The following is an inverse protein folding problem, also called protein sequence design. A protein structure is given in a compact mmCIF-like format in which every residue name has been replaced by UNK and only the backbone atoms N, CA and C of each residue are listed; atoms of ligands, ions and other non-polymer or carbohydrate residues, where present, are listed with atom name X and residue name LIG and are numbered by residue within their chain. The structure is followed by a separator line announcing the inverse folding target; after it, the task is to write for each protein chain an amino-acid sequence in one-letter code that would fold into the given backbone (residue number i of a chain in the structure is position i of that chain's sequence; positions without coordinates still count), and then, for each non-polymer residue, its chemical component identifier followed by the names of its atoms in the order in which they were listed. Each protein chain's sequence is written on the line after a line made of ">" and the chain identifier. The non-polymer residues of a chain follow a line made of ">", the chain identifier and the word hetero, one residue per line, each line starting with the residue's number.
data_IF_552133485963
#
_entry.id   IF_552133485963
#
_cell.length_a   1.000
_cell.length_b   1.000
_cell.length_c   1.000
_cell.angle_alpha   90.00
_cell.angle_beta   90.00
_cell.angle_gamma   90.00
#
_symmetry.space_group_name_H-M   'P 1'
#
loop_
_entity.id
_entity.type
_entity.pdbx_description
1 polymer ?
#
# COMPACT_ATOMS: atom_id res chain seq x y z
N UNK A 1 -12.63 13.74 -24.32
CA UNK A 1 -12.78 13.85 -23.06
C UNK A 1 -13.92 12.72 -22.65
N UNK A 2 -13.64 11.93 -21.59
CA UNK A 2 -14.16 10.67 -21.64
C UNK A 2 -14.61 10.32 -20.29
N UNK A 3 -15.90 9.83 -20.01
CA UNK A 3 -16.79 9.48 -18.61
C UNK A 3 -16.02 8.08 -18.04
N UNK A 4 -15.45 8.65 -17.01
CA UNK A 4 -14.77 7.53 -16.60
C UNK A 4 -15.00 6.98 -15.13
N UNK A 5 -15.48 5.73 -14.41
CA UNK A 5 -15.75 5.34 -13.30
C UNK A 5 -14.86 4.50 -12.29
N UNK A 6 -14.04 4.90 -11.56
CA UNK A 6 -13.62 4.42 -11.03
C UNK A 6 -13.86 3.56 -9.90
N UNK A 7 -14.19 2.44 -9.72
CA UNK A 7 -14.72 1.36 -8.52
C UNK A 7 -13.53 1.19 -7.24
N UNK A 8 -13.46 2.11 -6.35
CA UNK A 8 -12.82 1.81 -4.94
C UNK A 8 -12.11 3.14 -4.63
N UNK A 9 -12.06 3.45 -3.28
CA UNK A 9 -11.50 4.67 -3.14
C UNK A 9 -10.00 4.60 -2.28
N UNK A 10 -9.54 2.94 -2.08
CA UNK A 10 -8.15 3.02 -1.73
C UNK A 10 -6.95 3.46 -2.29
N UNK A 11 -6.01 3.64 -1.89
CA UNK A 11 -4.78 3.84 -2.46
C UNK A 11 -4.60 3.63 -4.33
N UNK A 12 -4.79 2.62 -4.70
CA UNK A 12 -4.66 2.09 -5.70
C UNK A 12 -5.67 2.99 -6.78
N UNK A 13 -7.27 3.08 -6.43
CA UNK A 13 -8.64 3.64 -7.19
C UNK A 13 -8.06 5.49 -6.80
N UNK A 14 -7.96 5.82 -5.59
CA UNK A 14 -7.47 7.53 -5.38
C UNK A 14 -6.41 7.73 -6.39
N UNK A 15 -5.05 6.95 -6.66
CA UNK A 15 -3.96 7.30 -7.56
C UNK A 15 -4.41 7.11 -8.73
N UNK A 16 -4.90 6.18 -9.45
CA UNK A 16 -5.48 5.84 -10.59
C UNK A 16 -6.49 7.34 -10.84
N UNK A 17 -7.72 7.37 -9.99
CA UNK A 17 -8.36 8.76 -10.35
C UNK A 17 -7.79 10.12 -10.63
N UNK A 18 -7.05 10.23 -9.61
CA UNK A 18 -6.12 11.33 -9.81
C UNK A 18 -5.33 11.69 -10.84
N UNK A 19 -4.44 10.61 -11.39
CA UNK A 19 -3.90 10.49 -12.85
C UNK A 19 -4.69 10.80 -14.31
N UNK A 20 -5.87 10.48 -14.09
CA UNK A 20 -6.81 9.90 -15.10
C UNK A 20 -7.51 11.81 -15.20
N UNK A 21 -7.60 12.70 -13.65
CA UNK A 21 -8.15 13.79 -13.40
C UNK A 21 -7.06 14.54 -14.26
N UNK A 22 -5.75 14.62 -13.85
CA UNK A 22 -4.94 14.98 -14.30
C UNK A 22 -4.83 15.58 -15.84
N UNK A 23 -5.31 14.16 -16.54
CA UNK A 23 -5.19 13.91 -18.19
C UNK A 23 -6.72 14.76 -18.81
N UNK A 24 -7.04 15.10 -17.81
CA UNK A 24 -8.93 15.92 -18.10
C UNK A 24 -9.88 14.71 -18.31
N UNK A 25 -10.10 13.88 -17.65
CA UNK A 25 -11.09 13.01 -18.18
C UNK A 25 -11.89 13.01 -16.39
N UNK A 26 -13.05 12.79 -17.36
CA UNK A 26 -14.42 13.42 -15.68
C UNK A 26 -14.57 12.22 -14.98
N UNK A 27 -14.09 11.97 -14.24
CA UNK A 27 -13.68 11.15 -13.00
C UNK A 27 -14.74 10.74 -12.20
N UNK A 28 -15.50 9.70 -11.71
CA UNK A 28 -16.28 9.75 -10.75
C UNK A 28 -15.94 8.41 -9.79
N UNK A 29 -15.64 8.18 -8.31
CA UNK A 29 -15.30 7.20 -8.11
C UNK A 29 -16.50 7.15 -7.10
N UNK A 30 -16.65 5.25 -7.09
CA UNK A 30 -17.41 5.27 -6.46
C UNK A 30 -17.18 3.50 -5.85
N UNK A 31 -17.05 3.90 -4.26
CA UNK A 31 -16.77 3.27 -3.54
C UNK A 31 -17.96 2.93 -2.13
N UNK A 32 -17.69 1.30 -1.19
CA UNK A 32 -18.31 0.94 -0.13
C UNK A 32 -17.84 1.84 0.36
N UNK A 33 -16.02 1.71 0.86
CA UNK A 33 -15.50 2.50 2.30
C UNK A 33 -14.97 3.45 1.29
N UNK A 34 -14.34 4.96 2.31
CA UNK A 34 -13.93 6.03 1.76
C UNK A 34 -12.88 6.64 2.60
N UNK A 35 -11.67 7.13 2.11
CA UNK A 35 -10.90 7.78 3.78
C UNK A 35 -12.01 8.34 4.52
N UNK A 36 -11.15 7.91 5.68
CA UNK A 36 -12.19 8.08 6.64
C UNK A 36 -12.73 7.05 7.75
N UNK A 37 -13.17 6.00 6.73
CA UNK A 37 -13.30 4.45 7.20
C UNK A 37 -12.39 3.73 8.01
N UNK A 38 -12.55 2.92 9.00
CA UNK A 38 -11.80 2.29 9.38
C UNK A 38 -12.74 0.36 8.98
N UNK A 39 -12.32 -0.30 8.10
CA UNK A 39 -13.08 -1.94 7.95
C UNK A 39 -12.26 -2.94 7.37
N UNK A 40 -12.22 -3.85 7.53
CA UNK A 40 -11.61 -4.76 7.55
C UNK A 40 -11.48 -5.40 5.85
N UNK A 41 -12.46 -5.05 5.04
CA UNK A 41 -12.89 -5.12 3.72
C UNK A 41 -11.97 -3.26 3.02
N UNK A 42 -11.12 -2.90 3.74
CA UNK A 42 -10.83 -1.56 3.23
C UNK A 42 -9.67 -1.35 3.74
N UNK A 43 -8.48 -1.93 3.05
CA UNK A 43 -7.09 -2.06 3.55
C UNK A 43 -6.46 -0.98 3.70
N UNK A 44 -6.29 0.13 2.82
CA UNK A 44 -5.84 1.34 3.22
C UNK A 44 -5.52 2.06 4.03
N UNK A 45 -6.45 2.22 4.58
CA UNK A 45 -6.28 2.66 6.42
C UNK A 45 -5.33 2.41 7.29
N UNK A 46 -5.37 0.96 7.50
CA UNK A 46 -4.64 -0.19 8.27
C UNK A 46 -2.91 -0.14 7.70
N UNK A 47 -2.80 0.59 5.81
CA UNK A 47 -1.34 0.39 6.21
C UNK A 47 -0.62 1.07 7.05
N UNK A 48 1.24 0.78 7.22
CA UNK A 48 2.16 1.73 8.07
C UNK A 48 1.44 3.39 7.61
N UNK A 49 2.26 3.65 6.17
CA UNK A 49 2.72 3.15 5.19
C UNK A 49 3.75 3.64 4.92
N UNK A 50 5.25 2.56 4.27
CA UNK A 50 6.61 3.45 3.96
C UNK A 50 7.02 3.32 2.51
N UNK A 51 8.11 3.48 1.77
CA UNK A 51 8.55 3.04 0.79
C UNK A 51 9.81 2.77 1.31
N UNK A 52 9.95 0.81 0.81
CA UNK A 52 10.61 -0.08 1.44
C UNK A 52 10.11 -1.44 0.21
N UNK A 53 11.21 -1.02 -0.69
CA UNK A 53 11.44 -1.83 -2.20
C UNK A 53 11.22 -3.12 -2.12
N UNK A 54 10.41 -3.97 -2.47
CA UNK A 54 10.54 -5.47 -1.60
C UNK A 54 10.07 -5.99 -3.40
N UNK A 55 10.57 -5.40 -4.89
CA UNK A 55 10.51 -6.47 -5.98
C UNK A 55 11.93 -7.04 -6.51
N UNK A 56 11.82 -7.72 -7.04
CA UNK A 56 13.00 -8.67 -7.62
C UNK A 56 13.64 -7.96 -8.73
N UNK A 57 14.86 -7.76 -8.99
CA UNK A 57 15.12 -7.13 -10.53
C UNK A 57 14.94 -7.38 -11.77
N UNK A 58 14.73 -6.70 -12.65
CA UNK A 58 13.91 -6.74 -13.95
C UNK A 58 12.50 -7.92 -13.97
N UNK A 59 12.31 -7.00 -12.91
CA UNK A 59 10.17 -7.28 -12.97
C UNK A 59 9.36 -5.79 -13.57
N UNK A 60 8.42 -6.31 -13.72
CA UNK A 60 7.19 -5.14 -13.80
C UNK A 60 7.01 -4.27 -12.20
N UNK A 61 7.01 -5.06 -11.55
CA UNK A 61 6.90 -4.78 -10.38
C UNK A 61 7.89 -3.52 -10.08
N UNK A 62 9.17 -3.83 -10.34
CA UNK A 62 10.26 -2.91 -10.18
C UNK A 62 9.94 -1.77 -10.67
N UNK A 63 9.79 -2.05 -11.66
CA UNK A 63 9.15 -0.56 -12.69
C UNK A 63 8.71 0.39 -12.02
N UNK A 64 7.21 -0.47 -11.33
CA UNK A 64 6.16 0.27 -10.67
C UNK A 64 6.67 1.01 -9.31
N UNK A 65 7.49 0.26 -8.53
CA UNK A 65 8.56 0.70 -7.47
C UNK A 65 9.12 2.10 -7.86
N UNK A 66 10.29 1.93 -9.22
CA UNK A 66 11.02 3.28 -8.90
C UNK A 66 9.85 4.35 -9.65
N UNK A 67 9.10 3.81 -10.46
CA UNK A 67 8.44 4.78 -10.85
C UNK A 67 7.54 5.84 -9.96
N UNK A 68 7.49 4.93 -9.06
CA UNK A 68 6.73 5.85 -7.41
C UNK A 68 7.20 6.70 -7.14
N UNK A 69 8.68 6.07 -6.90
CA UNK A 69 9.20 7.34 -5.29
C UNK A 69 9.74 8.95 -6.42
N UNK A 70 9.62 9.28 -6.97
CA UNK A 70 10.02 10.46 -7.93
C UNK A 70 8.69 11.62 -6.67
N UNK A 71 7.19 11.06 -7.19
CA UNK A 71 6.73 11.10 -7.05
C UNK A 71 6.04 11.62 -5.37
N UNK A 72 6.50 10.45 -4.62
CA UNK A 72 6.29 10.61 -3.05
C UNK A 72 7.47 11.28 -2.15
N UNK A 73 8.79 11.45 -2.95
CA UNK A 73 9.82 12.55 -3.07
C UNK A 73 9.69 13.87 -3.27
N UNK A 74 8.86 13.94 -4.13
CA UNK A 74 8.15 15.33 -3.92
C UNK A 74 6.84 15.38 -3.34
N UNK A 75 6.36 14.84 -2.62
CA UNK A 75 4.82 14.67 -1.70
C UNK A 75 6.02 15.36 -0.32
N UNK A 76 6.66 14.76 -0.09
CA UNK A 76 8.01 14.71 0.94
C UNK A 76 8.62 15.99 1.12
N UNK A 77 9.10 16.49 0.11
CA UNK A 77 9.57 17.77 -0.19
C UNK A 77 8.60 18.91 -0.18
N UNK A 78 7.76 18.94 -1.03
CA UNK A 78 6.91 19.71 -2.03
C UNK A 78 5.41 20.00 -1.60
N UNK A 79 4.86 19.30 -0.44
CA UNK A 79 3.32 19.02 -0.01
C UNK A 79 3.43 18.64 1.23
N UNK A 80 3.63 19.61 2.24
CA UNK A 80 3.58 19.12 3.53
C UNK A 80 2.18 18.49 3.62
N UNK A 81 1.55 19.52 2.97
CA UNK A 81 -0.42 18.54 3.73
C UNK A 81 -0.40 17.29 3.09
N UNK A 82 -0.20 16.77 2.08
CA UNK A 82 -0.10 15.29 1.84
C UNK A 82 -0.21 14.15 3.16
N UNK A 83 0.70 14.67 3.71
CA UNK A 83 1.37 13.87 5.10
C UNK A 83 2.35 13.11 4.92
N UNK A 84 3.09 13.56 4.24
CA UNK A 84 4.13 12.68 3.93
C UNK A 84 5.88 13.14 4.38
N UNK A 85 6.66 12.56 4.95
CA UNK A 85 7.93 13.20 5.44
C UNK A 85 9.11 12.26 4.76
N UNK A 86 10.34 12.40 5.03
CA UNK A 86 11.62 12.07 4.73
C UNK A 86 11.94 11.24 6.16
N UNK A 87 12.18 9.87 6.37
CA UNK A 87 12.37 9.20 7.72
C UNK A 87 14.36 8.18 7.03
N UNK A 88 15.02 8.37 7.70
CA UNK A 88 15.92 7.33 7.51
C UNK A 88 15.71 5.75 7.96
N UNK A 89 15.84 4.99 7.09
CA UNK A 89 15.05 3.49 7.50
C UNK A 89 16.09 2.38 7.44
N UNK A 90 16.34 1.97 8.36
CA UNK A 90 17.09 0.78 9.20
C UNK A 90 16.64 -0.90 8.80
N UNK A 91 16.95 -0.94 7.86
CA UNK A 91 16.95 -2.67 7.41
C UNK A 91 17.98 -4.12 8.11
N UNK A 92 17.66 -4.69 9.25
CA UNK A 92 18.60 -5.47 9.21
C UNK A 92 17.99 -6.63 9.07
N UNK A 93 19.27 -8.11 8.94
CA UNK A 93 19.24 -9.08 8.67
C UNK A 93 20.40 -9.89 9.71
N UNK A 94 19.02 -10.84 9.82
CA UNK A 94 19.60 -12.15 11.10
C UNK A 94 20.23 -13.23 9.81
N UNK A 95 21.05 -13.57 10.29
CA UNK A 95 21.82 -14.98 9.25
C UNK A 95 21.06 -15.91 9.56
N UNK A 96 19.97 -16.36 10.40
CA UNK A 96 19.50 -17.45 10.78
C UNK A 96 18.02 -17.38 9.89
N UNK A 97 17.53 -16.16 9.69
CA UNK A 97 16.26 -16.37 9.10
C UNK A 97 16.20 -16.80 7.23
N UNK A 98 17.77 -16.95 6.82
CA UNK A 98 17.77 -17.03 5.33
C UNK A 98 16.90 -18.33 5.11
N UNK A 99 15.99 -17.84 4.12
CA UNK A 99 14.70 -19.01 3.90
C UNK A 99 13.78 -19.15 4.13
N UNK A 100 13.53 -18.22 5.26
CA UNK A 100 12.07 -18.54 5.97
C UNK A 100 11.03 -17.24 4.82
N UNK A 101 9.85 -17.59 5.14
CA UNK A 101 8.99 -16.41 4.09
C UNK A 101 9.30 -14.94 4.08
N UNK A 102 8.96 -14.78 5.50
CA UNK A 102 9.76 -13.25 6.02
C UNK A 102 10.88 -12.73 5.08
N UNK A 103 12.22 -13.45 5.22
CA UNK A 103 12.89 -13.51 5.06
C UNK A 103 13.60 -13.11 3.26
N UNK A 104 12.70 -13.92 2.64
CA UNK A 104 12.43 -13.81 1.00
C UNK A 104 11.87 -13.01 0.43
N UNK A 105 10.69 -12.33 1.32
CA UNK A 105 10.20 -10.73 1.53
C UNK A 105 10.65 -10.04 1.15
N UNK A 106 11.81 -10.24 2.78
CA UNK A 106 13.29 -8.62 2.56
C UNK A 106 14.32 -8.90 1.74
N UNK A 107 14.09 -10.37 1.13
CA UNK A 107 15.58 -10.30 0.51
C UNK A 107 16.21 -9.63 -0.23
N UNK A 108 15.84 -8.58 -1.43
CA UNK A 108 16.30 -7.54 -2.07
C UNK A 108 16.21 -6.29 -1.30
N UNK A 109 15.55 -5.82 0.42
CA UNK A 109 15.94 -5.09 1.36
C UNK A 109 17.37 -4.82 1.20
N UNK A 110 17.22 -6.10 2.15
CA UNK A 110 19.11 -6.60 2.82
C UNK A 110 20.35 -6.87 1.81
N UNK A 111 20.17 -6.74 0.59
CA UNK A 111 21.65 -6.72 -0.62
C UNK A 111 22.22 -5.40 -0.53
N UNK A 112 23.54 -5.77 -0.41
CA UNK A 112 24.35 -4.49 -0.54
C UNK A 112 24.25 -3.85 -1.70
N UNK A 113 23.78 -4.78 -2.96
CA UNK A 113 23.94 -4.32 -4.23
C UNK A 113 22.22 -3.83 -4.62
N UNK A 114 21.52 -3.47 -3.88
CA UNK A 114 19.90 -3.76 -4.19
C UNK A 114 20.02 -2.21 -5.26
N UNK A 115 18.93 -2.87 -5.85
CA UNK A 115 18.73 -2.46 -7.22
C UNK A 115 18.06 -0.50 -7.23
N UNK A 116 17.22 -0.37 -5.42
CA UNK A 116 17.07 0.81 -5.33
C UNK A 116 18.17 1.85 -4.82
N UNK A 117 19.25 0.86 -4.75
CA UNK A 117 20.57 2.35 -4.04
C UNK A 117 20.86 3.79 -5.03
N UNK A 118 20.33 3.64 -6.18
CA UNK A 118 20.91 4.34 -7.11
C UNK A 118 19.06 5.56 -7.01
N UNK A 119 18.04 4.98 -6.83
CA UNK A 119 16.72 5.19 -6.47
C UNK A 119 16.58 6.28 -5.04
N UNK A 120 16.69 5.42 -3.85
CA UNK A 120 16.58 6.18 -2.92
C UNK A 120 17.71 7.04 -2.43
N UNK A 121 18.15 8.00 -1.13
CA UNK A 121 18.84 9.01 -1.03
C UNK A 121 19.69 8.19 -0.19
N UNK A 122 20.62 8.28 0.14
CA UNK A 122 21.67 8.24 1.08
C UNK A 122 22.09 6.32 1.19
N UNK A 123 21.35 5.79 0.68
CA UNK A 123 21.83 4.20 0.70
C UNK A 123 23.42 4.21 1.28
N UNK A 124 23.66 3.16 2.05
CA UNK A 124 24.83 2.70 2.44
C UNK A 124 24.41 1.44 3.16
N UNK A 125 25.73 0.23 2.96
CA UNK A 125 25.69 -0.44 4.16
C UNK A 125 26.16 -0.23 5.20
N UNK A 126 25.23 -1.02 6.29
CA UNK A 126 25.97 -0.63 7.45
C UNK A 126 26.97 -1.55 7.67
N UNK A 127 28.22 -0.82 8.71
CA UNK A 127 29.56 -1.33 9.04
C UNK A 127 29.23 -2.98 10.57
N UNK A 128 29.90 -3.28 10.94
CA UNK A 128 29.38 -4.36 12.03
C UNK A 128 29.28 -3.35 12.93
N UNK A 129 29.87 -2.41 13.63
CA UNK A 129 29.95 -1.34 14.34
C UNK A 129 28.67 -0.55 14.84
N UNK A 130 27.73 -0.74 13.75
CA UNK A 130 26.72 -0.12 13.30
C UNK A 130 25.61 -1.53 13.32
N UNK A 131 25.91 -2.66 13.56
CA UNK A 131 24.85 -3.63 13.66
C UNK A 131 24.35 -3.68 14.85
N UNK A 132 22.74 -3.78 15.53
CA UNK A 132 22.38 -4.15 16.79
C UNK A 132 23.07 -5.72 17.16
N UNK A 133 22.69 -6.22 18.10
CA UNK A 133 23.28 -7.31 18.75
C UNK A 133 22.31 -7.92 18.48
N UNK A 134 22.95 -9.95 17.42
CA UNK A 134 22.02 -10.37 16.72
C UNK A 134 22.10 -10.47 15.67
N UNK A 135 22.17 -9.28 15.06
CA UNK A 135 22.51 -8.93 13.35
C UNK A 135 23.66 -9.25 12.52
N UNK A 136 23.14 -9.45 11.36
CA UNK A 136 24.55 -10.15 10.41
C UNK A 136 24.78 -9.32 9.57
N UNK A 137 23.59 -8.12 9.05
CA UNK A 137 24.26 -7.65 8.40
C UNK A 137 22.93 -6.29 8.37
N UNK A 138 23.00 -5.31 7.92
CA UNK A 138 21.88 -3.94 7.07
C UNK A 138 22.40 -3.04 6.39
N UNK A 139 21.42 -2.33 5.72
CA UNK A 139 21.23 -1.57 5.13
C UNK A 139 20.61 -0.67 5.20
N UNK A 140 20.78 1.36 5.12
CA UNK A 140 20.52 2.36 5.54
C UNK A 140 20.10 3.24 4.91
N UNK A 141 18.95 4.07 4.06
CA UNK A 141 19.05 4.85 3.84
C UNK A 141 17.69 6.14 4.03
N UNK A 142 17.75 7.10 3.09
CA UNK A 142 16.29 7.68 3.67
C UNK A 142 15.21 7.54 2.71
N UNK A 143 14.28 7.15 3.28
CA UNK A 143 12.91 7.04 2.55
C UNK A 143 12.23 7.52 2.91
N UNK A 144 10.50 7.23 2.71
CA UNK A 144 9.06 8.01 3.15
C UNK A 144 8.45 7.13 3.97
N UNK A 145 7.91 8.67 5.14
CA UNK A 145 6.76 7.53 5.57
C UNK A 145 5.21 8.37 5.56
N UNK A 146 4.26 7.18 5.18
CA UNK A 146 3.30 8.36 5.16
C UNK A 146 2.11 8.28 5.86
N UNK A 147 1.75 9.16 6.45
CA UNK A 147 0.39 9.12 7.66
C UNK A 147 -0.92 8.99 6.64
N UNK A 148 -1.15 7.66 6.58
CA UNK A 148 -2.33 7.54 5.61
C UNK A 148 -3.93 7.95 5.59
N UNK A 149 -3.99 8.78 7.25
CA UNK A 149 -5.27 9.02 7.90
C UNK A 149 -4.80 10.71 7.51
N UNK A 150 -4.05 11.14 7.07
CA UNK A 150 -3.93 12.58 6.29
C UNK A 150 -3.73 12.43 4.28
N UNK A 151 -2.73 11.71 4.11
CA UNK A 151 -2.77 11.08 2.77
C UNK A 151 -3.78 10.22 1.62
N UNK A 152 -4.72 10.05 2.31
CA UNK A 152 -5.90 9.52 1.53
C UNK A 152 -7.21 10.56 1.61
N UNK A 153 -7.37 11.33 2.58
CA UNK A 153 -8.26 12.59 2.09
C UNK A 153 -7.42 13.60 1.27
N UNK A 154 -5.78 13.82 1.30
CA UNK A 154 -5.93 14.85 0.69
C UNK A 154 -6.10 14.47 -1.06
N UNK A 155 -5.51 12.93 -1.48
CA UNK A 155 -5.73 12.37 -2.59
C UNK A 155 -7.09 12.65 -3.10
N UNK A 156 -8.29 12.87 -1.79
CA UNK A 156 -9.66 13.05 -2.43
C UNK A 156 -9.83 14.56 -2.73
N UNK A 157 -9.09 15.34 -1.85
CA UNK A 157 -9.11 17.10 -2.23
C UNK A 157 -8.30 17.09 -3.58
N UNK A 158 -7.14 17.01 -4.23
CA UNK A 158 -7.21 16.64 -5.17
C UNK A 158 -7.73 15.96 -6.38
N UNK A 159 -8.26 15.41 -6.07
CA UNK A 159 -9.69 14.54 -6.86
C UNK A 159 -10.96 15.78 -7.14
N UNK A 160 -11.00 16.64 -5.92
CA UNK A 160 -12.21 17.35 -5.99
C UNK A 160 -12.30 18.90 -6.55
N UNK A 161 -10.81 19.17 -6.20
CA UNK A 161 -10.34 20.25 -7.14
C UNK A 161 -9.84 20.50 -8.54
N UNK A 162 -10.27 19.15 -9.23
CA UNK A 162 -10.19 18.66 -11.05
C UNK A 162 -11.53 18.69 -11.10
N UNK A 163 -12.58 19.23 -10.28
CA UNK A 163 -14.25 18.30 -10.82
C UNK A 163 -14.53 17.29 -10.74
N UNK A 164 -14.33 16.09 -10.10
CA UNK A 164 -14.04 14.58 -9.91
C UNK A 164 -14.93 14.54 -8.78
N UNK A 165 -16.28 13.33 -9.34
CA UNK A 165 -17.52 13.91 -7.89
C UNK A 165 -16.68 11.92 -7.04
N UNK A 166 -17.18 11.88 -6.01
CA UNK A 166 -16.92 10.94 -5.39
C UNK A 166 -17.89 10.29 -4.83
N UNK A 167 -18.72 9.21 -4.78
CA UNK A 167 -20.22 8.27 -4.04
C UNK A 167 -19.78 7.24 -3.16
N UNK A 168 -20.47 6.98 -2.28
CA UNK A 168 -20.72 5.96 -2.00
C UNK A 168 -21.37 4.96 -2.73
N UNK A 169 -20.81 3.71 -2.88
CA UNK A 169 -22.08 2.78 -3.83
C UNK A 169 -20.91 1.30 -3.60
N UNK A 170 -22.29 0.17 -3.55
CA UNK A 170 -22.09 -1.04 -3.26
C UNK A 170 -22.52 -1.90 -4.75
N UNK A 171 -21.39 -2.55 -5.24
CA UNK A 171 -21.92 -3.13 -6.35
C UNK A 171 -22.13 -4.70 -6.40
N UNK A 172 -22.57 -5.80 -7.31
CA UNK A 172 -22.76 -6.88 -7.21
C UNK A 172 -21.99 -7.39 -8.39
N UNK A 173 -21.82 -6.75 -9.19
CA UNK A 173 -21.46 -6.89 -10.65
C UNK A 173 -20.61 -5.97 -11.02
N UNK A 174 -19.07 -5.72 -11.66
CA UNK A 174 -18.75 -4.74 -12.24
C UNK A 174 -19.49 -3.86 -13.49
N UNK A 175 -19.73 -4.66 -14.04
CA UNK A 175 -20.79 -4.00 -15.06
C UNK A 175 -21.53 -2.72 -14.73
N UNK A 176 -22.15 -2.74 -13.49
CA UNK A 176 -22.99 -1.81 -12.67
C UNK A 176 -22.41 -0.40 -12.95
N UNK A 177 -20.85 -0.11 -12.30
CA UNK A 177 -20.47 0.48 -12.63
C UNK A 177 -20.36 1.31 -13.96
N UNK A 178 -20.82 0.91 -14.55
CA UNK A 178 -20.91 1.61 -16.07
C UNK A 178 -22.03 2.99 -16.18
N UNK A 179 -22.82 2.07 -15.22
CA UNK A 179 -24.43 3.52 -15.05
C UNK A 179 -24.21 4.37 -13.38
N UNK A 180 -23.15 4.73 -13.26
CA UNK A 180 -22.83 5.12 -11.85
C UNK A 180 -21.92 6.80 -12.14
N UNK A 181 -21.54 6.82 -13.38
CA UNK A 181 -20.87 8.10 -14.02
C UNK A 181 -22.17 9.50 -13.43
N UNK A 182 -21.43 10.38 -12.66
CA UNK A 182 -21.84 11.75 -12.01
C UNK A 182 -22.53 12.40 -13.33
N UNK A 183 -22.23 12.22 -14.60
CA UNK A 183 -22.96 13.07 -16.11
C UNK A 183 -24.03 12.46 -16.27
N UNK A 184 -24.60 11.55 -15.27
CA UNK A 184 -25.76 10.76 -15.96
C UNK A 184 -25.76 9.84 -17.33
N UNK A 185 -24.42 9.86 -17.97
CA UNK A 185 -24.46 9.03 -18.91
C UNK A 185 -23.33 7.90 -18.78
N UNK A 186 -23.59 6.69 -19.41
CA UNK A 186 -22.94 5.21 -19.06
C UNK A 186 -21.13 6.21 -19.38
N UNK A 187 -20.52 4.93 -18.31
CA UNK A 187 -19.36 5.37 -18.31
C UNK A 187 -18.64 4.81 -19.81
N UNK A 188 -17.35 5.31 -20.21
CA UNK A 188 -16.69 4.93 -21.39
C UNK A 188 -15.76 3.90 -20.82
N UNK A 189 -15.47 4.03 -19.59
CA UNK A 189 -14.41 3.02 -19.41
C UNK A 189 -14.63 2.98 -17.90
N UNK A 190 -13.89 1.73 -17.43
CA UNK A 190 -14.47 1.57 -15.78
C UNK A 190 -12.94 1.14 -15.48
N UNK A 191 -12.51 1.53 -13.99
CA UNK A 191 -11.10 1.22 -13.65
C UNK A 191 -11.52 0.56 -12.50
N UNK A 192 -11.53 -0.76 -12.12
CA UNK A 192 -11.46 -1.93 -11.25
C UNK A 192 -10.17 -1.64 -10.08
N UNK A 193 -10.57 -1.05 -8.36
CA UNK A 193 -9.59 -1.24 -7.71
C UNK A 193 -10.44 -1.29 -6.33
N UNK A 194 -10.92 -2.29 -6.73
CA UNK A 194 -11.82 -3.08 -5.40
C UNK A 194 -10.80 -4.28 -4.64
N UNK A 195 -9.07 -4.07 -5.21
CA UNK A 195 -8.52 -4.84 -3.81
C UNK A 195 -9.23 -6.35 -3.30
N UNK A 196 -8.99 -6.42 -2.58
CA UNK A 196 -9.53 -8.43 -2.28
C UNK A 196 -10.89 -8.48 -2.41
N UNK A 197 -11.67 -7.38 -2.79
CA UNK A 197 -13.67 -7.96 -3.16
C UNK A 197 -13.06 -7.88 -4.40
N UNK A 198 -12.05 -7.94 -5.29
CA UNK A 198 -11.88 -8.71 -6.46
C UNK A 198 -12.17 -10.16 -6.52
N UNK A 199 -12.25 -11.09 -5.34
CA UNK A 199 -12.21 -12.26 -5.00
C UNK A 199 -13.91 -12.74 -5.20
N UNK A 200 -14.64 -11.66 -5.26
CA UNK A 200 -16.23 -12.06 -4.92
C UNK A 200 -17.31 -11.26 -5.83
N UNK A 201 -16.50 -10.06 -6.26
CA UNK A 201 -17.35 -9.07 -7.21
C UNK A 201 -17.39 -9.88 -8.35
N UNK A 202 -18.79 -10.00 -9.19
CA UNK A 202 -19.35 -10.47 -10.08
C UNK A 202 -18.92 -9.94 -11.00
N UNK A 203 -18.61 -11.07 -12.34
CA UNK A 203 -17.67 -10.44 -13.49
C UNK A 203 -16.13 -10.12 -13.02
N UNK A 204 -15.69 -10.54 -12.22
CA UNK A 204 -14.16 -10.52 -12.20
C UNK A 204 -13.81 -11.51 -11.17
N UNK A 205 -14.57 -12.13 -10.13
CA UNK A 205 -14.20 -13.22 -9.50
C UNK A 205 -12.76 -14.14 -8.57
N UNK A 206 -11.70 -13.10 -9.32
CA UNK A 206 -10.71 -13.60 -9.13
C UNK A 206 -10.43 -14.93 -7.96
N UNK A 207 -10.32 -15.78 -8.23
CA UNK A 207 -9.83 -16.44 -7.40
C UNK A 207 -8.17 -16.99 -7.00
N UNK A 208 -7.62 -16.42 -7.77
CA UNK A 208 -5.78 -15.76 -7.26
C UNK A 208 -5.75 -14.77 -5.93
N UNK A 209 -6.77 -14.16 -5.48
CA UNK A 209 -6.72 -13.23 -4.72
C UNK A 209 -6.89 -13.57 -3.46
N UNK A 210 -6.33 -13.41 -2.49
CA UNK A 210 -6.45 -14.22 -0.83
C UNK A 210 -5.95 -13.03 0.14
N UNK A 211 -6.09 -13.04 1.34
CA UNK A 211 -5.60 -12.19 2.20
C UNK A 211 -4.43 -12.38 2.33
N UNK A 212 -3.80 -11.50 3.39
CA UNK A 212 -2.18 -11.69 4.32
C UNK A 212 -2.84 -10.98 5.59
N UNK A 213 -3.61 -11.55 6.91
CA UNK A 213 -3.46 -10.27 7.64
C UNK A 213 -2.25 -9.97 8.41
N UNK A 214 -2.05 -8.66 8.56
CA UNK A 214 -1.29 -7.75 9.30
C UNK A 214 -2.01 -7.29 10.93
N UNK A 215 -1.38 -7.62 11.39
CA UNK A 215 -1.67 -6.84 13.01
C UNK A 215 -0.69 -5.99 13.49
N UNK A 216 -0.93 -4.63 13.64
CA UNK A 216 -0.04 -3.37 14.28
C UNK A 216 -0.58 -2.89 15.34
N UNK A 217 0.31 -2.47 16.10
CA UNK A 217 0.05 -1.16 17.51
C UNK A 217 0.90 -0.08 17.30
N UNK A 218 -0.39 1.02 17.16
CA UNK A 218 -0.57 2.45 17.20
C UNK A 218 -0.01 2.90 18.02
N UNK A 219 1.33 3.70 18.35
CA UNK A 219 1.93 4.11 19.85
C UNK A 219 1.93 5.51 19.55
N UNK A 220 2.06 6.76 20.71
CA UNK A 220 2.11 8.20 20.65
C UNK A 220 3.95 8.14 20.32
N UNK A 221 5.01 7.12 20.81
CA UNK A 221 6.24 7.16 21.19
C UNK A 221 6.76 7.34 19.64
N UNK A 222 8.17 7.99 19.66
CA UNK A 222 8.51 8.55 18.63
C UNK A 222 9.79 8.55 18.18
N UNK A 223 9.95 7.20 17.59
CA UNK A 223 12.03 6.71 17.68
C UNK A 223 12.81 7.56 16.73
N UNK A 224 12.06 8.30 16.10
CA UNK A 224 13.03 9.06 14.97
C UNK A 224 13.53 8.83 13.62
N UNK A 225 13.24 7.21 13.38
CA UNK A 225 13.90 6.46 12.49
C UNK A 225 12.71 5.58 12.30
N UNK A 226 13.25 5.02 10.94
CA UNK A 226 12.11 3.55 10.78
C UNK A 226 13.00 2.41 10.83
N UNK A 227 12.57 1.07 11.34
CA UNK A 227 13.51 0.24 12.17
C UNK A 227 12.84 -0.93 11.02
N UNK A 228 13.31 -2.22 10.29
CA UNK A 228 12.89 -3.16 10.14
C UNK A 228 14.00 -4.51 10.47
N UNK A 229 13.58 -5.76 10.82
CA UNK A 229 14.22 -7.05 10.36
C UNK A 229 13.68 -8.32 9.43
N UNK A 230 14.87 -9.04 9.22
CA UNK A 230 14.47 -10.01 8.07
C UNK A 230 13.50 -11.45 8.75
N UNK A 231 13.52 -11.39 10.09
CA UNK A 231 12.37 -12.11 10.55
C UNK A 231 12.24 -12.09 11.98
N UNK A 232 11.56 -12.76 12.80
CA UNK A 232 11.96 -13.02 14.58
C UNK A 232 11.79 -14.19 14.66
N UNK A 233 11.50 -14.47 16.63
CA UNK A 233 11.48 -15.90 16.67
C UNK A 233 10.46 -16.28 16.89
N UNK A 234 9.67 -15.58 16.97
CA UNK A 234 8.14 -15.94 17.45
C UNK A 234 7.22 -16.72 16.45
N UNK A 235 7.52 -16.99 15.46
CA UNK A 235 6.86 -17.77 14.26
C UNK A 235 7.33 -16.93 12.92
N UNK A 236 6.94 -18.03 12.07
CA UNK A 236 7.62 -17.64 10.55
C UNK A 236 6.72 -16.39 9.88
N UNK A 237 5.52 -16.40 10.35
CA UNK A 237 4.66 -15.57 10.60
C UNK A 237 4.38 -14.20 11.04
N UNK A 238 5.33 -13.86 12.27
CA UNK A 238 5.60 -12.91 12.63
C UNK A 238 6.91 -12.02 12.47
N UNK A 239 7.00 -10.68 11.88
CA UNK A 239 7.50 -9.39 11.73
C UNK A 239 7.85 -8.46 12.77
N UNK A 240 8.93 -7.73 12.52
CA UNK A 240 9.58 -6.47 13.22
C UNK A 240 9.60 -5.32 12.52
N UNK A 241 8.58 -4.22 12.20
CA UNK A 241 8.74 -2.85 12.10
C UNK A 241 8.40 -2.09 12.43
N UNK A 242 8.90 -0.89 12.35
CA UNK A 242 8.58 0.36 13.44
C UNK A 242 9.04 1.75 12.05
N UNK A 243 7.80 2.52 11.91
CA UNK A 243 7.83 3.50 11.07
C UNK A 243 6.84 4.50 11.79
N UNK A 244 7.27 6.13 11.65
CA UNK A 244 6.30 7.32 12.61
C UNK A 244 5.93 7.79 11.51
N UNK A 245 4.60 7.52 11.07
CA UNK A 245 4.08 8.81 10.09
C UNK A 245 4.08 9.98 10.42
N UNK A 246 4.15 10.99 9.48
CA UNK A 246 4.36 12.18 9.34
C UNK A 246 3.17 12.62 10.32
N UNK A 247 3.50 14.14 10.30
CA UNK A 247 2.40 15.11 11.22
C UNK A 247 1.58 14.63 12.09
N UNK A 248 2.29 14.26 13.37
CA UNK A 248 1.99 13.67 14.74
C UNK A 248 0.73 12.35 14.29
N UNK A 249 1.11 11.84 13.09
CA UNK A 249 0.24 10.57 12.74
C UNK A 249 0.26 9.39 14.14
N UNK A 250 1.25 9.23 14.68
CA UNK A 250 1.43 8.20 15.59
C UNK A 250 2.47 7.29 14.89
N UNK A 251 3.49 6.36 15.82
CA UNK A 251 4.39 5.35 15.26
C UNK A 251 3.69 3.92 15.46
N UNK A 252 3.82 3.23 14.37
CA UNK A 252 3.20 2.05 13.25
C UNK A 252 4.25 0.84 14.04
N UNK A 253 4.03 0.26 15.41
CA UNK A 253 4.19 -0.89 14.89
C UNK A 253 4.06 -2.29 14.95
N UNK A 254 4.55 -3.03 13.85
CA UNK A 254 4.17 -4.15 13.47
C UNK A 254 5.20 -5.69 13.45
N UNK A 255 4.91 -6.67 13.54
CA UNK A 255 3.55 -6.97 12.93
C UNK A 255 3.23 -8.22 12.67
N UNK A 256 2.73 -9.11 11.27
CA UNK A 256 2.41 -10.38 10.77
C UNK A 256 2.09 -10.60 9.76
N UNK A 257 2.10 -11.68 8.80
CA UNK A 257 1.88 -11.62 7.69
C UNK A 257 1.66 -12.94 7.36
N UNK A 258 0.23 -13.36 8.12
CA UNK A 258 -0.77 -14.14 8.26
C UNK A 258 -1.47 -14.72 7.05
N UNK A 259 -0.60 -15.63 6.11
CA UNK A 259 -1.46 -15.97 4.91
C UNK A 259 -2.67 -16.97 4.86
N UNK A 260 -3.87 -16.04 4.27
CA UNK A 260 -4.89 -17.02 4.08
C UNK A 260 -5.84 -16.60 5.22
N UNK A 261 -5.34 -16.15 6.53
CA UNK A 261 -6.39 -15.26 7.77
C UNK A 261 -7.08 -14.49 7.25
N UNK A 262 -8.34 -14.09 7.58
CA UNK A 262 -9.72 -13.19 7.75
C UNK A 262 -9.94 -12.68 9.01
N UNK A 263 -9.24 -13.59 9.94
CA UNK A 263 -10.12 -12.51 11.27
C UNK A 263 -9.37 -11.08 11.54
N UNK A 264 -10.52 -10.81 11.90
CA UNK A 264 -10.42 -8.86 11.79
C UNK A 264 -9.98 -8.30 13.03
N UNK A 265 -10.50 -9.25 14.30
CA UNK A 265 -10.14 -8.79 15.88
C UNK A 265 -8.66 -8.52 15.98
N UNK A 266 -7.55 -7.96 16.34
CA UNK A 266 -5.99 -7.56 17.46
C UNK A 266 -6.17 -9.02 18.59
N UNK A 267 -5.15 -9.60 17.78
CA UNK A 267 -4.58 -10.65 19.04
C UNK A 267 -4.09 -10.16 19.90
N UNK A 268 -4.70 -9.90 21.51
CA UNK A 268 -3.52 -9.09 22.90
C UNK A 268 -2.52 -9.55 22.68
N UNK A 269 -2.19 -11.39 22.35
CA UNK A 269 -0.81 -12.12 22.71
C UNK A 269 0.27 -11.56 21.43
N UNK A 270 -0.35 -11.57 20.10
CA UNK A 270 0.25 -11.10 19.23
C UNK A 270 0.88 -9.86 19.38
N UNK A 271 -0.13 -8.88 19.81
CA UNK A 271 0.41 -7.29 20.26
C UNK A 271 1.27 -7.09 21.01
N UNK A 272 1.29 -7.93 22.44
CA UNK A 272 2.31 -8.23 23.30
C UNK A 272 3.37 -8.31 22.78
N UNK A 273 3.70 -9.29 21.76
CA UNK A 273 4.80 -9.39 21.01
C UNK A 273 5.22 -8.16 19.80
N UNK A 274 4.45 -8.12 19.30
CA UNK A 274 4.55 -7.37 18.43
C UNK A 274 5.56 -5.85 19.19
N UNK A 275 5.11 -5.22 20.60
CA UNK A 275 4.98 -4.33 21.04
C UNK A 275 7.09 -4.86 21.94
N UNK A 276 7.39 -5.90 22.11
CA UNK A 276 8.01 -6.08 22.86
C UNK A 276 9.22 -6.19 21.66
N UNK A 277 9.38 -7.11 20.72
CA UNK A 277 10.22 -7.10 19.48
C UNK A 277 10.15 -5.42 19.17
N UNK A 278 9.69 -4.66 18.99
CA UNK A 278 9.65 -3.20 18.50
C UNK A 278 10.88 -2.74 19.66
N UNK A 279 10.64 -2.62 21.21
CA UNK A 279 11.85 -2.02 22.02
C UNK A 279 12.71 -3.05 21.99
N UNK A 280 13.04 -3.87 21.55
CA UNK A 280 14.05 -5.43 21.41
C UNK A 280 14.97 -4.33 20.09
N UNK A 281 14.20 -3.90 19.38
CA UNK A 281 14.76 -3.91 17.87
C UNK A 281 15.12 -2.24 18.03
N UNK A 282 14.34 -0.97 18.66
CA UNK A 282 14.51 0.06 18.73
C UNK A 282 14.27 0.25 20.50
N UNK A 283 15.43 0.24 21.32
CA UNK A 283 15.19 0.91 22.68
C UNK A 283 14.88 2.02 22.96
N UNK A 284 15.47 2.76 22.11
CA UNK A 284 14.60 4.33 22.50
C UNK A 284 13.43 4.99 22.09
N UNK A 285 12.66 3.81 22.00
CA UNK A 285 11.12 3.96 21.99
C UNK A 285 10.66 4.04 23.09
N UNK A 286 11.33 3.49 24.85
CA UNK A 286 11.07 3.66 26.06
C UNK A 286 12.10 4.26 26.34
N UNK A 287 11.62 4.85 27.94
CA UNK A 287 12.99 4.79 28.50
C UNK A 287 14.40 3.76 29.01
N UNK A 288 15.00 4.42 29.33
CA UNK A 288 15.82 2.94 29.61
C UNK A 288 15.96 2.10 30.86
N UNK A 289 15.51 1.27 30.55
CA UNK A 289 14.81 0.15 31.21
C UNK A 289 13.40 -0.17 31.99
N UNK A 290 12.52 0.63 31.10
CA UNK A 290 11.03 0.00 31.25
C UNK A 290 10.55 -1.14 29.77
N UNK A 291 9.28 -1.20 30.12
CA UNK A 291 9.40 -2.56 29.23
C UNK A 291 7.99 -1.56 28.37
N UNK A 292 6.99 -2.59 27.76
CA UNK A 292 5.93 -2.36 26.70
C UNK A 292 5.02 -1.40 27.80
N UNK A 293 4.93 -1.28 29.20
CA UNK A 293 4.02 -0.37 30.24
C UNK A 293 4.81 1.13 29.64
N UNK A 294 5.74 0.98 28.99
CA UNK A 294 6.22 2.92 28.86
C UNK A 294 5.35 3.29 27.19
N UNK A 295 5.06 2.05 26.39
CA UNK A 295 4.48 2.62 25.42
C UNK A 295 2.93 3.16 25.64
N UNK A 296 3.21 4.07 24.68
CA UNK A 296 1.56 5.21 25.18
C UNK A 296 0.57 4.63 23.57
N UNK A 297 0.42 3.13 24.01
CA UNK A 297 -0.83 3.08 23.27
C UNK A 297 -1.74 4.07 22.76
N UNK A 298 -2.33 3.90 20.98
CA UNK A 298 -3.41 4.86 20.69
C UNK A 298 -3.94 4.03 20.47
N UNK A 299 -3.65 2.49 19.44
CA UNK A 299 -4.80 1.72 19.14
C UNK A 299 -4.62 0.46 18.97
N UNK A 300 -5.12 -0.78 18.71
CA UNK A 300 -4.52 -1.79 18.10
C UNK A 300 -5.66 -1.99 16.49
N UNK A 301 -5.32 -2.83 15.83
CA UNK A 301 -4.98 -3.01 14.15
C UNK A 301 -5.09 -3.99 13.27
N UNK A 302 -6.08 -4.15 12.66
CA UNK A 302 -5.84 -5.25 11.45
C UNK A 302 -6.13 -5.01 10.08
N UNK A 303 -5.30 -4.95 9.71
CA UNK A 303 -5.83 -5.07 7.80
C UNK A 303 -5.25 -6.23 7.15
N UNK A 304 -6.03 -6.86 6.50
CA UNK A 304 -5.90 -7.46 5.09
C UNK A 304 -4.97 -7.10 4.22
N UNK A 305 -4.11 -7.60 3.70
CA UNK A 305 -3.58 -6.93 2.65
C UNK A 305 -3.62 -7.73 1.53
N UNK A 306 -4.22 -7.11 0.24
CA UNK A 306 -5.21 -8.13 -0.93
C UNK A 306 -4.10 -8.71 -1.67
N UNK A 307 -3.85 -9.87 -1.06
CA UNK A 307 -2.55 -10.49 -1.80
C UNK A 307 -3.15 -11.23 -3.27
N UNK A 308 -2.59 -11.32 -4.05
CA UNK A 308 -3.03 -12.05 -5.23
C UNK A 308 -1.58 -13.10 -6.13
N UNK A 309 -2.20 -14.22 -6.53
CA UNK A 309 -1.10 -15.57 -7.02
C UNK A 309 -0.84 -14.49 -8.43
N UNK A 310 0.42 -14.65 -8.66
CA UNK A 310 1.03 -14.04 -9.86
C UNK A 310 1.16 -12.15 -9.77
N UNK A 311 1.03 -11.74 -8.60
CA UNK A 311 0.85 -10.35 -8.25
C UNK A 311 0.01 -9.50 -8.75
N UNK A 312 0.20 -8.04 -9.08
CA UNK A 312 -0.42 -7.17 -9.26
C UNK A 312 -1.02 -7.50 -10.60
N UNK A 313 -2.43 -7.30 -10.68
CA UNK A 313 -3.29 -7.30 -12.09
C UNK A 313 -3.66 -6.22 -12.94
N UNK A 314 -2.63 -5.57 -13.97
CA UNK A 314 -2.86 -4.59 -14.44
C UNK A 314 -2.74 -4.74 -15.52
N UNK A 315 -4.48 -4.65 -15.86
CA UNK A 315 -4.78 -5.22 -17.46
C UNK A 315 -5.95 -4.77 -18.24
N UNK A 316 -5.99 -4.59 -19.32
CA UNK A 316 -7.48 -4.54 -20.27
C UNK A 316 -8.99 -5.33 -20.36
N UNK A 317 -9.62 -5.48 -19.77
CA UNK A 317 -10.44 -6.51 -20.13
C UNK A 317 -11.91 -6.03 -21.15
N UNK A 318 -12.72 -6.50 -21.38
CA UNK A 318 -13.75 -6.06 -22.26
C UNK A 318 -14.85 -7.08 -21.90
N UNK A 319 -15.89 -6.96 -20.97
CA UNK A 319 -16.87 -7.81 -20.46
C UNK A 319 -18.39 -7.27 -21.22
N UNK A 320 -19.11 -8.01 -21.59
CA UNK A 320 -20.67 -8.04 -21.83
C UNK A 320 -21.37 -8.08 -21.20
N UNK A 321 -21.76 -7.09 -20.64
CA UNK A 321 -22.72 -6.57 -19.56
C UNK A 321 -24.26 -6.93 -20.00
N UNK A 322 -24.90 -7.16 -18.91
CA UNK A 322 -26.80 -7.64 -19.18
C UNK A 322 -26.97 -6.80 -20.24
N UNK A 323 -27.42 -7.39 -21.48
CA UNK A 323 -28.06 -7.16 -22.69
C UNK A 323 -26.94 -7.12 -23.98
N UNK A 324 -26.05 -7.16 -23.62
CA UNK A 324 -25.03 -7.73 -24.42
C UNK A 324 -24.06 -6.44 -24.67
N UNK A 325 -24.16 -4.74 -23.94
CA UNK A 325 -23.30 -3.96 -24.12
C UNK A 325 -21.55 -4.35 -23.61
N UNK A 326 -21.03 -4.02 -24.82
CA UNK A 326 -19.55 -4.09 -24.30
C UNK A 326 -19.02 -2.93 -23.17
N UNK A 327 -18.13 -3.40 -21.91
CA UNK A 327 -18.06 -2.73 -21.00
C UNK A 327 -16.70 -2.48 -21.22
N UNK A 328 -15.62 -1.90 -21.25
CA UNK A 328 -14.09 -2.01 -21.37
C UNK A 328 -13.67 -1.39 -19.66
N UNK A 329 -13.36 -2.52 -19.18
CA UNK A 329 -12.17 -2.48 -17.93
C UNK A 329 -10.92 -2.57 -17.97
N UNK A 330 -10.39 -1.45 -16.85
CA UNK A 330 -8.98 -1.81 -16.53
C UNK A 330 -8.47 -2.61 -15.41
N UNK A 331 -8.24 -3.14 -14.82
CA UNK A 331 -8.03 -4.09 -13.46
C UNK A 331 -6.64 -3.33 -12.58
N UNK A 332 -6.91 -2.64 -11.96
CA UNK A 332 -5.68 -2.66 -10.99
C UNK A 332 -5.78 -2.74 -9.45
N UNK A 333 -5.78 -3.94 -9.19
CA UNK A 333 -5.92 -4.87 -8.26
C UNK A 333 -4.58 -5.66 -7.46
N UNK A 334 -4.88 -6.60 -6.35
CA UNK A 334 -3.67 -7.33 -5.61
C UNK A 334 -2.45 -7.09 -5.36
N UNK A 335 -1.79 -5.65 -4.77
CA UNK A 335 -1.30 -5.23 -4.72
C UNK A 335 -0.80 -5.61 -3.16
N UNK A 336 -1.23 -6.82 -2.61
CA UNK A 336 -0.64 -6.97 -1.25
C UNK A 336 0.09 -6.06 -0.22
N UNK A 337 1.20 -6.10 0.32
CA UNK A 337 1.46 -5.45 1.24
C UNK A 337 2.52 -4.27 0.25
N UNK A 338 2.50 -3.54 -0.71
CA UNK A 338 2.74 -2.98 -0.98
C UNK A 338 2.18 -1.78 -2.29
N UNK A 339 0.80 -1.75 -2.01
CA UNK A 339 -0.06 -0.40 -2.17
C UNK A 339 -0.01 0.63 -2.51
N UNK A 340 1.06 1.00 -1.83
CA UNK A 340 1.35 2.55 -1.11
C UNK A 340 2.70 2.64 -2.05
N UNK A 341 3.67 2.06 -2.16
CA UNK A 341 5.32 2.24 -2.87
C UNK A 341 5.42 1.85 -4.00
N UNK A 342 3.99 1.16 -4.95
CA UNK A 342 4.13 0.87 -6.25
C UNK A 342 2.93 2.00 -6.68
N UNK A 343 2.25 2.79 -5.59
CA UNK A 343 0.63 3.47 -6.28
C UNK A 343 0.97 4.28 -7.26
N UNK A 344 1.74 4.90 -7.69
CA UNK A 344 1.97 6.12 -8.73
C UNK A 344 2.34 5.59 -10.05
N UNK A 345 3.52 4.12 -10.12
CA UNK A 345 3.67 3.78 -11.08
C UNK A 345 2.51 2.51 -11.80
N UNK A 346 1.78 1.81 -10.85
CA UNK A 346 1.03 1.02 -11.28
C UNK A 346 -0.29 1.72 -11.70
N UNK A 347 -0.97 2.65 -11.10
CA UNK A 347 -1.48 3.55 -11.52
C UNK A 347 -1.15 4.62 -12.82
N UNK A 348 0.28 4.35 -13.21
CA UNK A 348 0.51 5.36 -14.52
C UNK A 348 0.39 3.96 -15.80
N UNK A 349 0.50 2.75 -15.16
CA UNK A 349 0.51 1.52 -16.23
C UNK A 349 -1.31 1.45 -16.72
N UNK A 350 -2.01 1.62 -15.21
CA UNK A 350 -2.99 1.30 -15.58
C UNK A 350 -4.24 3.02 -16.29
N UNK A 351 -3.34 4.16 -16.17
CA UNK A 351 -3.72 5.17 -17.35
C UNK A 351 -3.43 5.17 -18.42
N UNK A 352 -2.47 4.47 -18.77
CA UNK A 352 -1.88 4.10 -20.25
C UNK A 352 -2.94 3.38 -20.87
N UNK A 353 -2.89 1.86 -20.29
CA UNK A 353 -4.20 1.20 -20.84
C UNK A 353 -5.12 1.81 -20.61
N UNK A 354 -5.84 2.80 -20.29
CA UNK A 354 -7.05 3.69 -20.19
C UNK A 354 -6.91 4.07 -21.78
N UNK A 355 -6.21 4.90 -21.35
CA UNK A 355 -6.07 5.89 -23.17
C UNK A 355 -5.68 5.04 -24.31
N UNK A 356 -5.02 4.18 -24.37
CA UNK A 356 -5.10 2.90 -25.38
C UNK A 356 -6.67 2.66 -25.55
N UNK A 357 -7.09 2.27 -24.46
CA UNK A 357 -8.66 1.26 -24.72
C UNK A 357 -9.47 3.02 -25.24
N UNK A 358 -9.39 4.30 -24.84
CA UNK A 358 -10.43 5.37 -25.39
C UNK A 358 -9.93 5.63 -26.81
N UNK A 359 -8.54 5.16 -27.10
CA UNK A 359 -8.26 5.66 -28.93
C UNK A 359 -8.80 4.58 -29.33
N UNK A 360 -8.73 3.56 -29.11
CA UNK A 360 -9.65 2.35 -30.33
C UNK A 360 -11.19 2.52 -30.70
N UNK A 361 -11.17 3.05 -28.88
CA UNK A 361 -13.16 3.30 -29.54
C UNK A 361 -13.59 4.89 -30.35
N UNK A 362 -12.63 5.64 -30.11
CA UNK A 362 -13.09 5.95 -30.84
C UNK A 362 -12.48 6.69 -32.71
N UNK A 363 -11.73 5.44 -33.02
CA UNK A 363 -11.64 4.95 -34.66
C UNK A 363 -12.58 3.89 -35.30
N UNK A 364 -13.59 3.43 -34.31
CA UNK A 364 -14.61 3.25 -34.78
C UNK A 364 -15.75 3.61 -34.46
#
# INVERSE_FOLDING_TARGET
>A
MSNIVVLGAGVSGLTTALLLAKKGHHVTVVAKHMPGDYDIEYASPWAGANYLPVSKPNTDFQSWEKATWPELERLARDVPEAGVHFQDSYVYRRAKDAGTPIAEWFKELVREDAWFRDVVPKFRVLSKSELPEGMDGGTVFTSVCINTAIYLPWLVSELLKRGSVVKRGILKHISEAANLHHSGKPADLIINATGLSSLKLGGVEDKKVYPARGQIVLVRNEPGFMASTSGTDDGDDEACYIMQRAAGGGTVLGGCLQVGQWESQPDPNLATRIMKRAIGLCPGLVPKGAGIEALSVVRHGVGLRPMREGGIRVEKEVLSGPGGQKVTIVHNYGHGGYGYQSSYGVAEAAVKLAEEALKTKARL
#
